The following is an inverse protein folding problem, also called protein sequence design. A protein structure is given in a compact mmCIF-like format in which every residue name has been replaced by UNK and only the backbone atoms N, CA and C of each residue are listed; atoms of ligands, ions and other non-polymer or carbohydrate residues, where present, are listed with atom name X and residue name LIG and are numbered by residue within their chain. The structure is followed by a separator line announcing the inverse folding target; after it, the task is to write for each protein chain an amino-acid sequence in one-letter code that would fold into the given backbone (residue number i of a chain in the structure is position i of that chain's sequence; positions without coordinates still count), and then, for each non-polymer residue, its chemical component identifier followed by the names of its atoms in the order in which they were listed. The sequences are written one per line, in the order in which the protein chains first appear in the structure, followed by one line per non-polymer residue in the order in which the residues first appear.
data_IF_811005753924
#
_entry.id   IF_811005753924
#
_cell.length_a   1.000
_cell.length_b   1.000
_cell.length_c   1.000
_cell.angle_alpha   90.00
_cell.angle_beta   90.00
_cell.angle_gamma   90.00
#
_symmetry.space_group_name_H-M   'P 1'
#
loop_
_entity.id
_entity.type
_entity.pdbx_description
1 polymer ?
#
# COMPACT_ATOMS: atom_id res chain seq x y z
N UNK A 1 72.64 35.94 -9.61
CA UNK A 1 71.28 36.11 -9.29
C UNK A 1 70.04 36.64 -10.19
N UNK A 2 69.18 36.41 -9.49
CA UNK A 2 67.47 36.77 -10.32
C UNK A 2 67.42 35.63 -11.71
N UNK A 3 66.57 34.86 -11.58
CA UNK A 3 65.01 34.95 -11.54
C UNK A 3 64.25 33.45 -11.35
N UNK A 4 63.27 33.38 -10.68
CA UNK A 4 62.27 32.50 -9.84
C UNK A 4 61.16 32.56 -10.57
N UNK A 5 60.44 31.81 -11.02
CA UNK A 5 59.01 30.96 -11.23
C UNK A 5 57.88 31.93 -11.56
N UNK A 6 57.50 31.13 -12.94
CA UNK A 6 55.51 30.97 -12.51
C UNK A 6 55.40 30.38 -13.78
N UNK A 7 54.70 29.25 -13.73
CA UNK A 7 54.03 28.51 -14.55
C UNK A 7 52.49 28.17 -14.50
N UNK A 8 51.87 29.19 -15.05
CA UNK A 8 50.73 28.93 -14.81
C UNK A 8 49.84 27.48 -15.47
N UNK A 9 49.61 26.53 -14.51
CA UNK A 9 48.63 25.44 -15.19
C UNK A 9 46.85 26.28 -15.13
N UNK A 10 46.36 26.53 -16.02
CA UNK A 10 45.09 26.86 -16.34
C UNK A 10 44.67 25.57 -15.91
N UNK A 11 44.48 24.64 -15.35
CA UNK A 11 43.60 23.44 -15.29
C UNK A 11 41.98 23.76 -15.61
N UNK A 12 41.41 23.61 -16.85
CA UNK A 12 40.58 24.07 -17.29
C UNK A 12 39.32 22.84 -16.54
N UNK A 13 38.30 23.40 -15.57
CA UNK A 13 37.55 22.60 -15.06
C UNK A 13 36.44 22.42 -16.06
N UNK A 14 36.30 21.68 -16.94
CA UNK A 14 35.43 21.03 -17.33
C UNK A 14 34.15 20.77 -16.61
N UNK A 15 33.41 21.63 -16.91
CA UNK A 15 31.78 21.78 -15.79
C UNK A 15 31.34 21.06 -17.34
N UNK A 16 31.38 19.57 -16.79
CA UNK A 16 30.66 18.31 -17.28
C UNK A 16 29.30 18.93 -17.55
N UNK A 17 28.76 19.65 -17.85
CA UNK A 17 26.85 19.96 -17.55
C UNK A 17 26.16 18.46 -17.70
N UNK A 18 25.87 18.22 -16.35
CA UNK A 18 25.15 16.80 -15.91
C UNK A 18 23.80 17.20 -16.84
N UNK A 19 23.94 17.11 -18.20
CA UNK A 19 22.36 17.18 -19.03
C UNK A 19 21.34 16.34 -18.29
N UNK A 20 20.46 16.99 -17.38
CA UNK A 20 19.35 15.93 -16.89
C UNK A 20 18.94 15.03 -18.49
N UNK A 21 18.99 14.20 -18.37
CA UNK A 21 18.14 13.41 -18.98
C UNK A 21 16.50 14.14 -19.32
N UNK A 22 16.17 14.28 -20.42
CA UNK A 22 14.73 14.63 -20.98
C UNK A 22 14.41 13.46 -21.01
N UNK A 23 13.69 12.82 -20.17
CA UNK A 23 12.92 11.60 -20.00
C UNK A 23 11.30 11.97 -20.59
N UNK A 24 11.22 13.30 -21.71
CA UNK A 24 10.10 13.28 -22.18
C UNK A 24 10.39 13.41 -23.63
N UNK A 25 11.40 13.42 -24.12
CA UNK A 25 11.71 14.22 -25.32
C UNK A 25 10.94 13.09 -26.53
N UNK A 26 10.69 13.84 -27.44
CA UNK A 26 9.70 12.89 -28.48
C UNK A 26 7.97 12.96 -28.05
N UNK A 27 7.57 13.05 -26.77
CA UNK A 27 6.29 13.34 -25.93
C UNK A 27 5.64 14.08 -26.53
N UNK A 28 3.96 13.98 -26.11
CA UNK A 28 3.44 15.16 -26.93
C UNK A 28 2.82 16.07 -25.39
N UNK A 29 3.60 16.54 -25.18
CA UNK A 29 3.60 17.34 -23.67
C UNK A 29 2.04 17.57 -23.22
N UNK A 30 1.21 18.22 -24.18
CA UNK A 30 0.52 19.18 -24.10
C UNK A 30 -1.07 18.27 -24.04
N UNK A 31 -0.85 16.89 -24.83
CA UNK A 31 -1.69 15.58 -24.66
C UNK A 31 -1.48 15.21 -22.91
N UNK A 32 -0.17 14.68 -22.84
CA UNK A 32 -0.20 14.05 -21.61
C UNK A 32 0.02 14.73 -20.33
N UNK A 33 -0.67 16.04 -20.29
CA UNK A 33 -0.86 16.48 -19.03
C UNK A 33 -2.69 17.68 -19.34
N UNK A 34 -3.11 17.22 -20.11
CA UNK A 34 -4.33 17.63 -20.42
C UNK A 34 -5.39 16.71 -19.33
N UNK A 35 -6.20 17.21 -19.21
CA UNK A 35 -7.37 16.72 -17.99
C UNK A 35 -7.71 15.62 -18.77
N UNK A 36 -8.00 14.10 -17.73
CA UNK A 36 -8.12 13.09 -18.50
C UNK A 36 -9.63 12.92 -19.04
N UNK A 37 -10.00 12.50 -20.71
CA UNK A 37 -11.40 12.51 -21.06
C UNK A 37 -12.40 11.39 -20.50
N UNK A 38 -13.64 11.14 -20.40
CA UNK A 38 -14.28 10.53 -20.35
C UNK A 38 -14.36 8.88 -20.61
N UNK A 39 -13.57 9.30 -21.76
CA UNK A 39 -13.54 7.47 -22.02
C UNK A 39 -12.26 7.10 -22.06
N UNK A 40 -11.25 8.37 -21.34
CA UNK A 40 -10.06 7.47 -20.77
C UNK A 40 -10.40 6.80 -19.35
N UNK A 41 -11.40 7.60 -18.68
CA UNK A 41 -11.76 7.50 -17.30
C UNK A 41 -12.67 6.26 -17.67
N UNK A 42 -13.34 5.66 -18.41
CA UNK A 42 -14.50 4.60 -18.17
C UNK A 42 -13.67 3.18 -18.96
N UNK A 43 -12.25 3.53 -20.34
CA UNK A 43 -11.41 2.60 -20.10
C UNK A 43 -10.61 1.92 -18.88
N UNK A 44 -10.46 2.90 -17.74
CA UNK A 44 -9.84 2.57 -16.01
C UNK A 44 -10.54 1.98 -15.60
N UNK A 45 -12.18 2.54 -15.57
CA UNK A 45 -13.14 1.58 -14.28
C UNK A 45 -13.71 0.08 -15.11
N UNK A 46 -13.37 -0.21 -16.59
CA UNK A 46 -13.59 -1.20 -17.70
C UNK A 46 -12.59 -2.16 -17.02
N UNK A 47 -11.10 -1.43 -17.06
CA UNK A 47 -10.00 -2.42 -16.68
C UNK A 47 -10.21 -2.45 -15.14
N UNK A 48 -10.66 -2.46 -14.53
CA UNK A 48 -10.36 -2.49 -12.90
C UNK A 48 -11.53 -3.44 -12.75
N UNK A 49 -12.60 -3.40 -13.59
CA UNK A 49 -14.10 -4.34 -13.63
C UNK A 49 -13.53 -5.83 -13.98
N UNK A 50 -12.95 -5.58 -14.79
CA UNK A 50 -12.11 -7.05 -15.97
C UNK A 50 -11.55 -7.88 -14.64
N UNK A 51 -10.63 -7.26 -13.44
CA UNK A 51 -9.89 -7.96 -12.65
C UNK A 51 -10.29 -8.93 -11.96
N UNK A 52 -9.62 -9.84 -11.72
CA UNK A 52 -10.22 -11.85 -10.99
C UNK A 52 -9.50 -11.25 -9.50
N UNK A 53 -10.49 -11.07 -8.54
CA UNK A 53 -10.02 -10.90 -7.22
C UNK A 53 -10.76 -11.62 -6.11
N UNK A 54 -10.90 -12.97 -7.01
CA UNK A 54 -11.16 -14.20 -6.50
C UNK A 54 -10.68 -14.66 -5.41
N UNK A 55 -10.72 -14.90 -4.61
CA UNK A 55 -9.20 -15.89 -2.91
C UNK A 55 -9.43 -16.95 -2.93
N UNK A 56 -8.62 -17.90 -2.53
CA UNK A 56 -8.62 -19.46 -3.03
C UNK A 56 -7.84 -19.80 -1.89
N UNK A 57 -7.41 -21.06 -1.70
CA UNK A 57 -6.59 -21.33 -0.57
C UNK A 57 -5.93 -20.95 0.68
N UNK A 58 -6.82 -20.36 0.98
CA UNK A 58 -6.91 -19.88 2.52
C UNK A 58 -6.27 -20.67 3.09
N UNK A 59 -5.25 -20.26 4.29
CA UNK A 59 -4.44 -20.94 5.43
C UNK A 59 -4.20 -19.91 6.58
N UNK A 60 -4.49 -20.39 7.58
CA UNK A 60 -3.93 -19.57 9.15
C UNK A 60 -2.79 -20.29 9.38
N UNK A 61 -1.70 -19.37 9.31
CA UNK A 61 -0.46 -19.47 9.10
C UNK A 61 -0.03 -19.25 10.60
N UNK A 62 -0.66 -18.56 11.42
CA UNK A 62 -0.50 -18.37 12.99
C UNK A 62 -1.45 -17.87 13.68
N UNK A 63 -2.08 -18.03 14.92
CA UNK A 63 -3.09 -17.63 15.77
C UNK A 63 -2.38 -17.54 16.87
N UNK A 64 -2.29 -16.44 17.71
CA UNK A 64 -1.88 -15.61 18.65
C UNK A 64 -3.11 -15.04 19.55
N UNK A 65 -3.21 -15.03 20.49
CA UNK A 65 -4.06 -14.56 21.61
C UNK A 65 -3.26 -13.77 22.75
N UNK A 66 -3.90 -12.15 22.37
CA UNK A 66 -3.34 -11.17 23.05
C UNK A 66 -4.18 -10.81 24.49
N UNK A 67 -3.61 -9.82 25.34
CA UNK A 67 -4.41 -9.38 26.00
C UNK A 67 -4.87 -9.55 26.95
N UNK A 68 -4.72 -10.42 27.54
CA UNK A 68 -5.68 -11.74 28.54
C UNK A 68 -6.90 -12.12 27.54
N UNK A 69 -6.50 -12.62 26.54
CA UNK A 69 -7.70 -13.07 25.66
C UNK A 69 -8.99 -12.88 25.02
N UNK A 70 -8.68 -11.33 25.12
CA UNK A 70 -9.56 -9.81 24.37
C UNK A 70 -9.11 -9.69 22.71
N UNK A 71 -7.84 -10.12 22.59
CA UNK A 71 -7.98 -10.13 21.03
C UNK A 71 -7.17 -11.05 20.43
N UNK A 72 -7.58 -11.49 19.44
CA UNK A 72 -6.70 -12.40 18.49
C UNK A 72 -5.94 -11.98 17.59
N UNK A 73 -4.96 -11.97 17.51
CA UNK A 73 -3.90 -11.86 16.28
C UNK A 73 -3.97 -13.33 15.32
N UNK A 74 -4.42 -13.18 13.91
CA UNK A 74 -3.96 -14.50 13.00
C UNK A 74 -3.28 -13.60 11.96
N UNK A 75 -2.33 -14.47 11.59
CA UNK A 75 -1.35 -14.34 10.62
C UNK A 75 -2.21 -15.55 9.33
N UNK A 76 -2.85 -15.18 8.10
CA UNK A 76 -3.18 -15.36 7.15
C UNK A 76 -2.41 -15.66 6.04
N UNK A 77 -2.82 -16.50 5.00
CA UNK A 77 -2.36 -16.56 3.44
C UNK A 77 -3.70 -16.77 2.91
N UNK A 78 -3.85 -16.69 1.45
CA UNK A 78 -4.28 -16.66 0.21
C UNK A 78 -4.05 -17.35 -1.23
N UNK A 79 -4.60 -17.44 -2.09
CA UNK A 79 -4.47 -16.96 -3.26
C UNK A 79 -5.26 -16.56 -3.90
N UNK A 80 -4.37 -15.26 -5.01
CA UNK A 80 -5.59 -13.97 -5.49
C UNK A 80 -4.48 -13.98 -7.08
N UNK A 81 -5.68 -14.33 -8.48
CA UNK A 81 -4.82 -14.62 -9.35
C UNK A 81 -3.44 -15.72 -9.61
N UNK A 82 -3.19 -16.63 -8.76
CA UNK A 82 -2.53 -17.70 -8.94
C UNK A 82 -1.42 -17.10 -7.91
N UNK A 83 -1.15 -15.78 -7.36
CA UNK A 83 -0.53 -15.40 -6.58
C UNK A 83 -0.33 -15.69 -5.03
N UNK A 84 0.60 -16.12 -4.21
CA UNK A 84 -0.07 -16.38 -2.82
C UNK A 84 0.40 -14.74 -1.98
N UNK A 85 -0.76 -14.26 -1.26
CA UNK A 85 -0.79 -13.32 -0.65
C UNK A 85 -0.95 -13.39 0.68
N UNK A 86 -0.24 -12.37 1.90
CA UNK A 86 0.17 -12.39 2.96
C UNK A 86 -0.80 -11.36 3.94
N UNK A 87 -1.57 -11.76 4.87
CA UNK A 87 -1.85 -10.18 5.55
C UNK A 87 -2.06 -10.73 7.05
N UNK A 88 -2.82 -9.65 8.00
CA UNK A 88 -2.50 -10.42 9.61
C UNK A 88 -3.97 -9.36 9.88
N UNK A 89 -4.67 -10.05 10.58
CA UNK A 89 -5.77 -9.65 11.37
C UNK A 89 -5.94 -9.81 12.96
N UNK A 90 -6.40 -8.21 13.30
CA UNK A 90 -6.09 -8.12 15.06
C UNK A 90 -8.37 -8.65 15.12
N UNK A 91 -8.71 -9.38 15.74
CA UNK A 91 -9.62 -9.60 15.45
C UNK A 91 -10.35 -9.94 17.09
N UNK A 92 -10.92 -8.69 17.94
CA UNK A 92 -11.36 -8.53 19.24
C UNK A 92 -12.42 -9.16 19.29
N UNK A 93 -12.30 -10.06 20.61
CA UNK A 93 -13.26 -11.05 21.49
C UNK A 93 -14.83 -10.03 21.11
N UNK A 94 -15.92 -10.99 20.31
CA UNK A 94 -16.94 -10.35 20.31
C UNK A 94 -18.36 -11.02 19.97
N UNK A 95 -18.79 -10.72 21.00
CA UNK A 95 -20.35 -11.67 20.60
C UNK A 95 -21.34 -10.83 19.10
N UNK A 96 -20.93 -9.41 19.42
CA UNK A 96 -21.77 -8.33 17.90
C UNK A 96 -20.57 -8.30 16.76
N UNK A 97 -21.46 -8.29 15.73
CA UNK A 97 -20.35 -8.06 14.06
C UNK A 97 -19.59 -6.68 14.08
N UNK A 98 -18.25 -7.00 13.83
CA UNK A 98 -17.29 -5.92 13.85
C UNK A 98 -17.04 -5.09 12.72
N UNK A 99 -16.59 -3.83 12.99
CA UNK A 99 -16.58 -2.99 11.52
C UNK A 99 -15.02 -3.50 10.81
N UNK A 100 -14.68 -3.39 9.97
CA UNK A 100 -13.36 -3.93 9.67
C UNK A 100 -12.65 -2.65 9.01
N UNK A 101 -11.46 -2.08 9.50
CA UNK A 101 -10.78 -1.34 9.27
C UNK A 101 -9.06 -1.59 8.66
N UNK A 102 -9.35 -1.72 7.40
CA UNK A 102 -7.83 -1.85 6.42
C UNK A 102 -7.20 -0.83 6.79
N UNK A 103 -5.90 -1.41 7.45
CA UNK A 103 -4.52 -0.30 7.47
C UNK A 103 -3.82 -0.50 6.18
N UNK A 104 -3.52 0.65 5.53
CA UNK A 104 -2.24 0.47 4.68
C UNK A 104 -1.29 1.18 4.92
N UNK A 105 -0.29 0.54 5.12
CA UNK A 105 0.75 1.54 5.32
C UNK A 105 2.01 1.72 3.89
N UNK A 106 2.58 3.04 4.25
CA UNK A 106 3.33 3.40 2.90
C UNK A 106 4.42 2.17 2.16
N UNK A 107 5.11 2.75 1.37
CA UNK A 107 5.84 2.18 0.15
C UNK A 107 7.23 2.12 0.38
N UNK A 108 8.23 1.33 0.54
CA UNK A 108 9.16 1.81 0.05
C UNK A 108 10.00 1.17 -1.11
N UNK A 109 10.45 1.31 -2.37
CA UNK A 109 11.03 0.93 -3.26
C UNK A 109 12.38 -0.50 -3.15
N UNK A 110 12.96 0.50 -1.89
CA UNK A 110 14.11 -0.35 -1.85
C UNK A 110 13.91 -1.10 -0.55
N UNK A 111 12.96 -1.24 -0.05
CA UNK A 111 12.26 -2.41 1.27
C UNK A 111 11.26 -3.11 1.04
N UNK A 112 11.29 -4.23 1.34
CA UNK A 112 9.99 -5.38 0.80
C UNK A 112 9.38 -5.82 2.35
N UNK A 113 10.26 -5.08 3.24
CA UNK A 113 9.46 -5.58 4.65
C UNK A 113 8.97 -4.08 5.18
N UNK A 114 7.37 -4.44 5.06
CA UNK A 114 6.76 -3.41 5.94
C UNK A 114 6.78 -3.63 7.25
N UNK A 115 7.07 -2.20 8.14
CA UNK A 115 7.21 -2.60 9.16
C UNK A 115 5.53 -2.12 9.73
N UNK A 116 5.18 -2.45 10.43
CA UNK A 116 3.56 -2.15 11.81
C UNK A 116 4.11 -2.42 13.22
N UNK A 117 3.90 -0.85 13.49
CA UNK A 117 3.80 -1.27 15.08
C UNK A 117 2.18 -0.85 15.83
N UNK A 118 1.66 -2.04 16.54
CA UNK A 118 0.26 -1.66 17.09
C UNK A 118 0.50 -1.38 18.20
N UNK A 119 -0.16 -1.05 19.44
CA UNK A 119 -0.46 -0.47 20.80
C UNK A 119 -1.53 -0.79 20.53
N UNK A 120 -1.68 -2.61 21.54
CA UNK A 120 -2.87 -3.41 21.45
C UNK A 120 -3.66 -2.95 22.23
N UNK A 121 -3.35 -2.26 23.52
CA UNK A 121 -3.78 -1.61 24.31
C UNK A 121 -5.22 -0.20 23.52
N UNK A 122 -5.18 0.37 22.56
CA UNK A 122 -5.24 1.26 22.08
C UNK A 122 -6.08 0.65 20.77
N UNK A 123 -6.60 -0.63 20.99
CA UNK A 123 -7.62 -1.22 19.96
C UNK A 123 -8.77 -1.43 21.05
N UNK A 124 -8.79 -1.38 22.60
CA UNK A 124 -9.35 -1.83 23.53
C UNK A 124 -10.00 -0.68 23.86
N UNK A 125 -9.44 1.04 23.95
CA UNK A 125 -10.33 1.68 24.36
C UNK A 125 -11.24 2.81 23.63
N UNK A 126 -11.45 2.26 22.17
CA UNK A 126 -12.36 2.76 20.94
C UNK A 126 -13.22 2.05 20.70
N UNK A 127 -13.59 1.95 19.76
CA UNK A 127 -14.78 0.83 18.89
C UNK A 127 -14.20 0.00 18.84
N UNK A 128 -15.00 -1.36 19.09
CA UNK A 128 -13.94 -2.70 18.65
C UNK A 128 -14.39 -2.82 17.01
N UNK A 129 -13.29 -3.22 16.55
CA UNK A 129 -13.29 -3.17 15.21
C UNK A 129 -11.94 -4.21 14.75
N UNK A 130 -12.43 -4.84 14.03
CA UNK A 130 -11.11 -5.74 13.00
C UNK A 130 -10.24 -4.88 12.65
N UNK A 131 -8.82 -4.86 12.79
CA UNK A 131 -8.09 -4.42 12.08
C UNK A 131 -7.38 -5.33 11.40
N UNK A 132 -7.51 -4.86 9.85
CA UNK A 132 -6.92 -5.53 8.49
C UNK A 132 -5.84 -5.12 8.55
N UNK A 133 -4.43 -5.83 7.80
CA UNK A 133 -3.05 -5.54 7.57
C UNK A 133 -2.58 -6.10 6.52
N UNK A 134 -2.56 -5.92 5.62
CA UNK A 134 -2.23 -6.76 4.29
C UNK A 134 -0.75 -6.51 3.71
N UNK A 135 0.10 -7.49 3.55
CA UNK A 135 1.78 -7.74 3.21
C UNK A 135 1.16 -7.60 1.81
N UNK A 136 1.02 -6.15 0.90
CA UNK A 136 0.58 -6.33 -0.48
C UNK A 136 1.21 -6.52 -1.00
N UNK A 137 1.22 -7.07 -2.44
CA UNK A 137 2.50 -7.55 -3.52
C UNK A 137 3.68 -7.38 -3.70
N UNK A 138 4.61 -7.90 -3.27
CA UNK A 138 6.37 -8.15 -3.51
C UNK A 138 6.39 -7.60 -2.16
N UNK A 139 5.27 -7.32 -0.96
CA UNK A 139 6.16 -7.41 0.50
C UNK A 139 5.67 -8.15 2.03
N UNK A 140 6.77 -7.99 2.39
CA UNK A 140 6.56 -8.68 3.76
C UNK A 140 5.82 -7.66 4.94
N UNK A 141 5.02 -8.22 6.05
CA UNK A 141 5.01 -7.40 7.45
C UNK A 141 5.88 -8.10 8.52
N UNK A 142 6.44 -7.07 9.23
CA UNK A 142 6.87 -7.38 10.31
C UNK A 142 5.94 -5.56 11.40
N UNK A 143 5.54 -7.10 12.15
CA UNK A 143 4.45 -6.51 13.09
C UNK A 143 4.95 -6.28 14.32
N UNK A 144 5.28 -5.33 15.27
CA UNK A 144 5.52 -4.91 16.66
C UNK A 144 4.44 -5.09 17.29
N UNK A 145 3.90 -5.71 18.38
CA UNK A 145 2.98 -5.72 18.99
C UNK A 145 3.40 -6.32 20.60
N UNK A 146 3.19 -4.72 21.63
CA UNK A 146 3.43 -4.98 22.73
C UNK A 146 5.21 -5.32 22.82
N UNK A 147 5.94 -4.90 22.10
CA UNK A 147 7.68 -5.44 21.77
C UNK A 147 7.88 -6.34 21.64
N UNK A 148 7.14 -7.46 20.81
CA UNK A 148 7.33 -8.83 20.12
C UNK A 148 7.13 -8.57 18.82
N UNK A 149 7.66 -8.86 17.84
CA UNK A 149 7.57 -9.06 16.58
C UNK A 149 7.03 -10.71 16.35
N UNK A 150 6.41 -10.18 14.80
CA UNK A 150 5.42 -11.00 14.17
C UNK A 150 5.65 -11.00 12.74
N UNK A 151 6.47 -11.81 12.02
CA UNK A 151 6.72 -11.35 10.48
C UNK A 151 5.90 -12.21 9.40
N UNK A 152 5.54 -11.90 8.31
CA UNK A 152 5.12 -12.85 7.63
C UNK A 152 6.08 -13.49 6.30
N UNK A 153 5.77 -14.15 5.40
CA UNK A 153 6.21 -14.30 4.02
C UNK A 153 6.46 -13.10 3.07
N UNK A 154 7.04 -13.30 2.49
CA UNK A 154 6.59 -11.93 0.88
C UNK A 154 5.56 -12.52 0.18
N UNK A 155 4.16 -11.67 0.03
CA UNK A 155 3.72 -11.92 -0.92
C UNK A 155 3.98 -11.95 -2.50
N UNK A 156 3.56 -12.50 -3.29
CA UNK A 156 3.74 -12.71 -4.84
C UNK A 156 3.51 -11.33 -5.50
N UNK A 157 3.72 -11.51 -6.42
CA UNK A 157 3.29 -10.03 -7.66
C UNK A 157 4.67 -9.06 -7.46
N UNK A 158 4.41 -8.15 -8.36
CA UNK A 158 4.97 -7.58 -8.96
C UNK A 158 5.71 -6.03 -7.95
N UNK A 159 6.61 -5.76 -6.63
CA UNK A 159 6.97 -4.99 -6.03
C UNK A 159 6.56 -3.51 -6.14
N UNK A 160 6.80 -3.84 -7.39
CA UNK A 160 6.90 -1.70 -8.31
C UNK A 160 5.12 -1.65 -8.50
N UNK A 161 3.84 -2.58 -8.71
CA UNK A 161 3.26 -2.39 -8.85
C UNK A 161 2.02 -1.55 -7.64
N UNK A 162 2.85 -0.54 -7.00
CA UNK A 162 2.28 0.33 -5.94
C UNK A 162 1.11 1.00 -5.55
N UNK A 163 0.17 1.03 -6.46
CA UNK A 163 -1.15 1.56 -6.53
C UNK A 163 -2.00 0.37 -7.06
N UNK A 164 -2.15 0.66 -8.68
CA UNK A 164 -3.30 -0.25 -8.86
C UNK A 164 -3.34 -1.78 -8.43
N UNK A 165 -2.26 -2.61 -8.54
CA UNK A 165 -1.60 -4.16 -8.19
C UNK A 165 -1.98 -4.02 -6.64
N UNK A 166 -1.20 -3.15 -5.46
CA UNK A 166 -1.66 -3.17 -4.05
C UNK A 166 -3.36 -2.89 -3.79
N UNK A 167 -3.93 -1.93 -4.75
CA UNK A 167 -5.61 -1.86 -4.95
C UNK A 167 -5.85 -3.09 -4.60
N UNK A 168 -5.82 -4.00 -5.71
CA UNK A 168 -6.25 -5.27 -5.97
C UNK A 168 -6.00 -6.25 -4.39
N UNK A 169 -4.76 -6.08 -4.63
CA UNK A 169 -4.30 -7.36 -2.89
C UNK A 169 -5.28 -6.68 -1.62
N UNK A 170 -5.62 -5.49 -1.73
CA UNK A 170 -6.64 -5.01 -0.55
C UNK A 170 -7.92 -5.34 -0.48
N UNK A 171 -8.66 -5.03 -2.22
CA UNK A 171 -10.05 -6.08 -1.91
C UNK A 171 -9.81 -7.54 -1.99
N UNK A 172 -9.05 -7.99 -2.53
CA UNK A 172 -8.70 -9.29 -2.35
C UNK A 172 -8.90 -9.64 -0.74
N UNK A 173 -8.31 -8.61 -0.19
CA UNK A 173 -7.59 -9.18 1.54
C UNK A 173 -9.41 -9.21 1.98
N UNK A 174 -9.91 -7.83 1.73
CA UNK A 174 -11.59 -7.81 2.02
C UNK A 174 -12.26 -8.97 1.61
N UNK A 175 -12.37 -9.51 0.37
CA UNK A 175 -12.74 -11.15 -0.23
C UNK A 175 -12.73 -11.92 0.70
N UNK A 176 -11.29 -12.12 1.11
CA UNK A 176 -10.95 -12.91 2.66
C UNK A 176 -11.84 -13.22 3.96
N UNK A 177 -11.78 -11.68 4.41
CA UNK A 177 -12.53 -11.71 5.45
C UNK A 177 -14.28 -11.92 5.58
N UNK A 178 -14.35 -11.46 4.24
CA UNK A 178 -15.74 -11.72 4.11
C UNK A 178 -16.22 -12.97 4.12
N UNK A 179 -15.38 -13.58 3.39
CA UNK A 179 -15.42 -15.76 3.44
C UNK A 179 -15.03 -16.32 4.54
N UNK A 180 -14.31 -15.71 5.53
CA UNK A 180 -13.45 -16.40 6.50
C UNK A 180 -14.14 -16.34 7.69
N UNK A 181 -14.39 -15.12 7.56
CA UNK A 181 -14.66 -14.52 9.35
C UNK A 181 -16.16 -13.74 9.76
N UNK A 182 -17.18 -14.61 9.79
CA UNK A 182 -18.60 -14.77 10.12
C UNK A 182 -18.85 -13.05 11.07
N UNK A 183 -17.78 -12.93 12.05
CA UNK A 183 -18.01 -11.59 13.51
C UNK A 183 -17.62 -10.38 11.96
N UNK A 184 -16.96 -9.87 10.98
CA UNK A 184 -17.21 -9.14 10.56
C UNK A 184 -18.39 -8.96 9.68
N UNK A 185 -18.20 -7.38 9.90
CA UNK A 185 -19.31 -7.01 9.14
C UNK A 185 -18.87 -5.58 8.24
N UNK A 186 -19.02 -6.43 7.12
CA UNK A 186 -18.77 -5.69 5.43
C UNK A 186 -19.89 -4.89 5.25
N UNK A 187 -20.60 -4.44 5.87
CA UNK A 187 -21.49 -3.49 5.28
C UNK A 187 -20.58 -1.62 6.29
N UNK A 188 -19.78 -2.50 7.19
CA UNK A 188 -18.92 -1.57 8.01
C UNK A 188 -17.40 -0.93 7.52
N UNK A 189 -17.18 -0.53 6.87
CA UNK A 189 -15.73 -0.82 6.39
C UNK A 189 -15.26 0.88 6.18
N UNK A 190 -14.09 0.58 7.12
CA UNK A 190 -13.43 2.24 6.74
C UNK A 190 -11.94 1.58 6.56
N UNK A 191 -10.83 2.85 5.84
CA UNK A 191 -9.97 2.13 5.39
C UNK A 191 -9.21 3.73 5.95
N UNK A 192 -7.74 3.24 5.99
CA UNK A 192 -7.32 4.19 6.25
C UNK A 192 -5.51 4.01 5.84
N UNK A 193 -4.68 5.12 5.21
CA UNK A 193 -3.80 4.80 4.84
C UNK A 193 -2.28 6.17 4.79
N UNK A 194 -1.45 5.65 4.63
CA UNK A 194 -0.17 6.82 4.72
C UNK A 194 0.50 6.86 3.43
N UNK A 195 0.90 8.32 3.14
CA UNK A 195 1.73 7.97 1.85
C UNK A 195 1.53 7.13 0.52
N UNK A 196 2.24 6.11 0.06
CA UNK A 196 1.71 5.33 -1.36
C UNK A 196 0.03 4.58 -0.58
N UNK A 197 0.08 4.33 1.02
CA UNK A 197 -1.13 3.71 1.60
C UNK A 197 -2.50 4.66 1.61
N UNK A 198 -1.81 5.88 1.63
CA UNK A 198 -3.28 6.82 1.51
C UNK A 198 -3.77 6.47 -0.28
N UNK A 199 -2.89 6.54 -0.89
CA UNK A 199 -3.20 6.29 -2.43
C UNK A 199 -4.17 5.35 -2.79
N UNK A 200 -3.88 3.81 -2.23
CA UNK A 200 -4.10 2.40 -1.94
C UNK A 200 -5.38 3.06 -1.60
N UNK A 201 -5.55 3.52 -0.56
CA UNK A 201 -6.94 3.82 0.58
C UNK A 201 -8.11 4.55 -0.03
N UNK A 202 -7.91 5.88 -0.75
CA UNK A 202 -8.64 5.96 -1.71
C UNK A 202 -8.87 5.70 -3.30
N UNK A 203 -7.83 4.94 -3.80
CA UNK A 203 -8.49 3.66 -4.87
C UNK A 203 -9.29 2.72 -4.43
N UNK A 204 -8.82 2.28 -3.07
CA UNK A 204 -10.18 0.76 -2.19
C UNK A 204 -11.18 1.72 -2.37
N UNK A 205 -11.12 2.72 -1.84
CA UNK A 205 -12.82 3.24 -1.58
C UNK A 205 -13.36 3.79 -3.08
N UNK A 206 -12.50 4.07 -3.84
CA UNK A 206 -13.58 4.30 -5.33
C UNK A 206 -13.73 2.97 -5.97
N UNK A 207 -12.70 1.96 -6.06
CA UNK A 207 -13.16 0.34 -6.63
C UNK A 207 -14.36 -0.30 -5.64
N UNK A 208 -14.31 -0.35 -4.88
CA UNK A 208 -15.35 -1.24 -3.69
C UNK A 208 -16.39 -0.54 -2.93
N UNK A 209 -17.31 -0.21 -3.26
CA UNK A 209 -18.54 0.57 -2.63
C UNK A 209 -18.70 -0.33 -1.11
N UNK A 210 -18.11 -1.34 -1.05
CA UNK A 210 -18.08 -2.02 0.75
C UNK A 210 -17.61 -0.64 1.37
N UNK A 211 -16.79 -0.10 1.13
CA UNK A 211 -15.95 0.80 1.76
C UNK A 211 -16.98 2.33 1.61
N UNK A 212 -16.63 2.30 3.02
CA UNK A 212 -18.04 4.01 3.73
C UNK A 212 -16.99 5.14 3.95
N UNK A 213 -15.50 4.68 4.08
CA UNK A 213 -15.17 6.40 4.25
C UNK A 213 -13.04 5.70 4.37
N UNK A 214 -12.34 6.66 3.71
CA UNK A 214 -11.70 6.34 3.07
C UNK A 214 -10.79 7.82 3.98
N UNK A 215 -8.92 7.54 4.65
CA UNK A 215 -8.55 8.46 5.03
C UNK A 215 -7.15 8.00 5.05
N UNK A 216 -6.90 9.08 3.70
CA UNK A 216 -5.67 9.13 2.89
C UNK A 216 -4.68 10.30 4.00
N UNK A 217 -3.61 9.59 3.85
CA UNK A 217 -2.83 10.69 4.74
C UNK A 217 -1.35 10.94 4.10
N UNK A 218 -1.07 12.28 3.59
CA UNK A 218 0.04 12.49 3.08
C UNK A 218 0.55 11.69 1.95
N UNK A 219 -0.81 11.39 0.96
CA UNK A 219 -0.69 10.67 -0.13
C UNK A 219 -0.72 11.56 -1.62
N UNK A 220 0.47 10.74 -2.01
CA UNK A 220 0.33 11.50 -3.52
C UNK A 220 -0.80 10.98 -4.65
N UNK A 221 -1.36 12.12 -5.05
CA UNK A 221 -2.57 11.56 -5.60
C UNK A 221 -2.80 12.45 -7.21
N UNK A 222 -1.95 13.29 -7.53
CA UNK A 222 -1.50 13.79 -8.77
C UNK A 222 -0.43 13.99 -9.34
N UNK A 223 0.04 12.81 -9.45
CA UNK A 223 1.43 12.43 -9.98
C UNK A 223 1.52 12.90 -11.01
N UNK A 224 0.24 13.16 -12.39
CA UNK A 224 0.86 13.73 -13.61
C UNK A 224 1.20 15.59 -13.09
N UNK A 225 0.32 16.17 -12.63
CA UNK A 225 0.62 17.74 -12.43
C UNK A 225 1.98 18.01 -11.29
N UNK A 226 2.05 17.00 -10.67
CA UNK A 226 3.52 16.87 -10.27
C UNK A 226 4.65 17.16 -11.27
N UNK A 227 4.44 16.26 -11.98
CA UNK A 227 5.07 15.87 -12.95
C UNK A 227 5.26 17.28 -13.86
N UNK A 228 3.97 17.95 -14.67
CA UNK A 228 4.02 18.81 -15.23
C UNK A 228 4.40 20.35 -14.88
N UNK A 229 5.02 20.80 -13.05
CA UNK A 229 5.21 21.45 -12.36
C UNK A 229 6.91 21.52 -12.20
N UNK A 230 7.53 20.52 -12.84
CA UNK A 230 9.02 20.06 -12.24
C UNK A 230 9.89 19.69 -13.95
N UNK A 231 9.42 19.64 -14.63
CA UNK A 231 9.59 19.71 -15.86
C UNK A 231 10.78 21.20 -16.23
#
# INVERSE_FOLDING_TARGET
MKKVRLLVFLAGLGIGSCSKDDFLNGVDTQRLFAPPTQVELDRVQANWAKRDLAVQGYREERKIILNNQQTELRIVSFLVSGQREYGALFIPNSTKPLPVRPFINGFDINNTVNPVSVVSDSMSAGTLSILAIPALRGQSLALTVNGTEYTTPTSGGEHGEAFDGATDDAIAFLNLISATLPVADMARISVRGGSRGGTVALLLAERDKRVKGAIGVACPTDLISLTEANQ
#
